data_IF_605206258758
#
_entry.id   IF_605206258758
#
_cell.length_a   1.000
_cell.length_b   1.000
_cell.length_c   1.000
_cell.angle_alpha   90.00
_cell.angle_beta   90.00
_cell.angle_gamma   90.00
#
_symmetry.space_group_name_H-M   'P 1'
#
loop_
_entity.id
_entity.type
_entity.pdbx_description
1 polymer ?
#
# COMPACT_ATOMS: atom_id res chain seq x y z
N UNK A 1 -25.44 -8.60 4.41
CA UNK A 1 -25.09 -7.90 3.21
C UNK A 1 -24.70 -8.82 1.90
N UNK A 2 -24.78 -8.21 0.34
CA UNK A 2 -25.10 -8.47 -0.79
C UNK A 2 -23.57 -9.81 -0.37
N UNK A 3 -23.53 -10.69 -1.21
CA UNK A 3 -22.62 -11.46 -1.33
C UNK A 3 -21.54 -11.53 -2.32
N UNK A 4 -20.49 -10.60 -2.38
CA UNK A 4 -19.59 -10.25 -3.28
C UNK A 4 -19.26 -11.17 -4.39
N UNK A 5 -18.46 -11.34 -5.69
CA UNK A 5 -18.26 -12.11 -6.46
C UNK A 5 -16.60 -11.97 -5.82
N UNK A 6 -15.67 -10.81 -5.87
CA UNK A 6 -14.61 -10.63 -5.02
C UNK A 6 -14.58 -9.36 -4.04
N UNK A 7 -13.80 -10.09 -3.11
CA UNK A 7 -13.59 -8.98 -1.91
C UNK A 7 -11.96 -8.65 -2.38
N UNK A 8 -11.48 -7.24 -2.09
CA UNK A 8 -10.15 -7.13 -2.55
C UNK A 8 -9.43 -6.05 -1.51
N UNK A 9 -8.66 -6.88 -0.89
CA UNK A 9 -7.97 -6.31 0.24
C UNK A 9 -6.43 -5.62 0.40
N UNK A 10 -6.80 -4.69 0.51
CA UNK A 10 -5.48 -3.55 0.14
C UNK A 10 -5.69 -3.07 -0.95
N UNK A 11 -5.21 -1.42 -0.68
CA UNK A 11 -4.83 -0.44 -2.04
C UNK A 11 -3.60 -0.25 -2.74
N UNK A 12 -2.98 -0.78 -2.08
CA UNK A 12 -1.55 -0.74 -3.00
C UNK A 12 -1.48 -0.76 -4.70
N UNK A 13 -0.80 -0.70 -4.98
CA UNK A 13 -0.64 -0.58 -6.69
C UNK A 13 -1.75 -2.04 -6.94
N UNK A 14 -1.52 -3.17 -6.92
CA UNK A 14 -2.15 -4.06 -7.25
C UNK A 14 -3.16 -4.25 -6.80
N UNK A 15 -4.48 -3.36 -5.74
CA UNK A 15 -5.20 -3.44 -5.33
C UNK A 15 -6.51 -3.01 -6.47
N UNK A 16 -5.79 -1.55 -6.65
CA UNK A 16 -6.70 -0.89 -7.83
C UNK A 16 -6.70 -1.65 -9.36
N UNK A 17 -5.64 -2.19 -9.61
CA UNK A 17 -4.97 -3.04 -10.87
C UNK A 17 -6.40 -4.22 -10.39
N UNK A 18 -6.60 -4.55 -9.59
CA UNK A 18 -7.45 -5.66 -9.19
C UNK A 18 -9.52 -5.05 -9.42
N UNK A 19 -9.23 -4.22 -9.29
CA UNK A 19 -10.29 -3.06 -9.06
C UNK A 19 -10.59 -3.06 -10.53
N UNK A 20 -9.76 -2.59 -11.46
CA UNK A 20 -10.34 -2.07 -12.77
C UNK A 20 -10.32 -3.83 -14.01
N UNK A 21 -9.60 -4.93 -13.25
CA UNK A 21 -10.24 -5.72 -14.02
C UNK A 21 -11.62 -6.41 -13.20
N UNK A 22 -12.24 -6.11 -12.15
CA UNK A 22 -13.30 -6.65 -11.62
C UNK A 22 -13.71 -6.54 -12.70
N UNK A 23 -14.01 -4.66 -12.50
CA UNK A 23 -15.32 -3.59 -13.15
C UNK A 23 -15.15 -4.12 -14.90
N UNK A 24 -14.23 -4.27 -15.29
CA UNK A 24 -14.09 -4.72 -16.66
C UNK A 24 -14.90 -5.89 -17.01
N UNK A 25 -14.76 -6.78 -16.34
CA UNK A 25 -15.27 -8.08 -15.89
C UNK A 25 -16.67 -8.22 -15.81
N UNK A 26 -17.00 -7.26 -15.38
CA UNK A 26 -18.40 -6.94 -14.78
C UNK A 26 -18.69 -7.69 -13.38
N UNK A 27 -17.61 -7.54 -12.63
CA UNK A 27 -17.95 -8.45 -11.18
C UNK A 27 -18.33 -7.68 -10.28
N UNK A 28 -19.06 -8.06 -9.66
CA UNK A 28 -19.53 -7.42 -8.21
C UNK A 28 -18.57 -7.55 -7.49
N UNK A 29 -17.91 -6.62 -7.23
CA UNK A 29 -16.48 -6.05 -5.64
C UNK A 29 -16.55 -5.50 -5.18
N UNK A 30 -15.74 -5.54 -4.22
CA UNK A 30 -15.54 -4.64 -2.42
C UNK A 30 -14.16 -4.44 -2.65
N UNK A 31 -13.22 -3.28 -2.71
CA UNK A 31 -12.35 -3.14 -1.93
C UNK A 31 -12.06 -2.32 -0.78
N UNK A 32 -11.01 -2.84 0.03
CA UNK A 32 -11.53 -2.42 1.43
C UNK A 32 -9.75 -1.97 1.56
N UNK A 33 -9.48 -1.27 2.21
CA UNK A 33 -7.40 -0.42 2.54
C UNK A 33 -8.07 0.12 4.11
N UNK A 34 -6.91 -0.76 5.03
CA UNK A 34 -6.61 0.22 6.19
C UNK A 34 -6.56 1.06 6.45
N UNK A 35 -5.75 1.70 5.57
CA UNK A 35 -4.80 2.95 5.89
C UNK A 35 -5.92 4.39 4.50
N UNK A 36 -4.52 4.48 3.98
CA UNK A 36 -4.87 5.97 2.45
C UNK A 36 -4.47 4.26 1.26
N UNK A 37 -5.03 5.65 0.17
CA UNK A 37 -4.47 4.86 -1.46
C UNK A 37 -3.16 4.78 -1.57
N UNK A 38 -2.27 3.42 -1.74
CA UNK A 38 -0.90 3.26 -1.82
C UNK A 38 -0.60 3.81 -0.49
N UNK A 39 -0.89 3.10 0.56
CA UNK A 39 -0.52 3.33 1.99
C UNK A 39 1.36 3.51 1.79
N UNK A 40 1.88 2.20 1.82
CA UNK A 40 2.79 2.12 1.69
C UNK A 40 4.00 2.96 0.81
N UNK A 41 3.31 3.69 -0.23
CA UNK A 41 4.52 4.57 -0.93
C UNK A 41 3.94 6.09 -0.33
N UNK A 42 3.09 5.97 0.06
CA UNK A 42 2.76 7.49 1.27
C UNK A 42 4.04 7.51 2.40
N UNK A 43 4.13 6.05 2.81
CA UNK A 43 5.30 6.05 3.53
C UNK A 43 6.65 6.17 3.17
N UNK A 44 7.01 5.72 2.42
CA UNK A 44 8.32 5.98 1.72
C UNK A 44 8.82 7.53 1.87
N UNK A 45 10.44 7.00 1.89
CA UNK A 45 11.35 8.75 1.73
C UNK A 45 10.25 9.81 1.01
N UNK A 46 10.32 11.03 1.45
CA UNK A 46 9.80 11.74 0.93
C UNK A 46 10.31 12.63 -0.61
N UNK A 47 11.52 12.62 -0.50
CA UNK A 47 12.05 12.98 -1.55
C UNK A 47 12.52 11.53 -2.55
N UNK A 48 12.41 10.18 -2.57
CA UNK A 48 12.60 9.23 -2.92
C UNK A 48 11.62 9.18 -4.83
N UNK A 49 13.28 8.66 -5.10
CA UNK A 49 12.85 8.47 -6.80
C UNK A 49 12.42 6.87 -6.34
N UNK A 50 12.11 6.42 -7.81
CA UNK A 50 11.86 4.95 -8.23
C UNK A 50 13.39 4.35 -8.74
N UNK A 51 13.48 3.33 -8.80
CA UNK A 51 14.62 2.27 -9.39
C UNK A 51 13.96 2.26 -11.21
N UNK A 52 12.91 2.24 -10.98
CA UNK A 52 11.78 1.69 -12.52
C UNK A 52 11.53 2.94 -13.46
N UNK A 53 11.37 2.17 -14.75
CA UNK A 53 10.94 3.90 -15.28
C UNK A 53 9.21 3.85 -15.50
N UNK A 54 8.76 4.61 -15.58
CA UNK A 54 6.97 5.36 -15.46
C UNK A 54 6.19 3.66 -15.94
N UNK A 55 6.77 3.36 -16.71
CA UNK A 55 5.57 2.56 -18.08
C UNK A 55 5.73 0.93 -16.93
N UNK A 56 6.60 0.75 -15.96
CA UNK A 56 6.62 -0.41 -14.69
C UNK A 56 5.59 0.23 -13.82
N UNK A 57 5.27 0.95 -13.88
CA UNK A 57 4.06 1.13 -12.44
C UNK A 57 3.19 1.58 -12.84
N UNK A 58 2.62 1.90 -14.19
CA UNK A 58 1.47 1.73 -15.01
C UNK A 58 0.52 0.86 -14.47
N UNK A 59 -0.77 1.34 -14.55
CA UNK A 59 -1.87 0.13 -14.42
C UNK A 59 -3.16 0.23 -14.84
N UNK A 60 -3.90 -0.59 -15.54
CA UNK A 60 -4.79 -0.21 -16.15
C UNK A 60 -4.77 0.36 -17.54
N UNK A 61 -3.69 0.80 -18.24
CA UNK A 61 -3.44 1.01 -19.45
C UNK A 61 -3.23 2.60 -19.68
N UNK A 62 -3.32 3.41 -17.86
CA UNK A 62 -3.14 4.74 -18.06
C UNK A 62 -1.86 5.11 -18.11
N UNK A 63 -1.37 5.64 -18.81
CA UNK A 63 0.33 6.54 -18.71
C UNK A 63 0.23 6.99 -17.55
N UNK A 64 1.46 6.61 -16.78
CA UNK A 64 2.46 7.67 -15.88
C UNK A 64 3.21 8.24 -16.35
N UNK A 65 2.87 10.00 -16.66
CA UNK A 65 3.89 10.80 -17.39
C UNK A 65 4.28 11.50 -16.45
N UNK A 66 5.83 11.26 -16.34
CA UNK A 66 7.09 11.95 -15.69
C UNK A 66 8.13 13.06 -16.71
N UNK A 67 8.29 13.84 -16.18
CA UNK A 67 9.07 14.50 -16.85
C UNK A 67 10.38 13.64 -16.79
N UNK A 68 11.43 13.22 -15.91
CA UNK A 68 12.61 12.52 -15.61
C UNK A 68 12.10 11.24 -16.03
N UNK A 69 13.46 10.63 -16.32
CA UNK A 69 13.15 9.03 -16.81
C UNK A 69 13.11 8.14 -15.46
N UNK A 70 12.71 8.43 -14.29
CA UNK A 70 12.58 7.46 -13.37
C UNK A 70 11.70 8.55 -12.67
N UNK A 71 10.40 7.92 -11.80
CA UNK A 71 9.31 9.30 -11.34
C UNK A 71 9.44 9.20 -10.40
N UNK A 72 9.26 10.27 -9.69
CA UNK A 72 9.33 10.48 -7.67
C UNK A 72 8.29 9.77 -7.00
N UNK A 73 8.49 9.74 -5.92
CA UNK A 73 6.98 9.19 -5.42
C UNK A 73 5.91 10.18 -5.06
N UNK A 74 6.34 11.28 -5.10
CA UNK A 74 5.19 12.45 -5.33
C UNK A 74 4.22 12.02 -6.79
N UNK A 75 4.56 12.09 -8.10
CA UNK A 75 4.29 11.36 -9.01
C UNK A 75 3.41 10.59 -9.25
N UNK A 76 4.03 9.54 -8.39
CA UNK A 76 3.62 8.06 -8.12
C UNK A 76 2.09 7.78 -7.03
N UNK A 77 2.06 8.88 -5.99
CA UNK A 77 0.97 9.22 -4.79
C UNK A 77 -0.69 9.68 -6.38
N UNK A 78 0.18 10.66 -6.77
CA UNK A 78 -0.45 11.57 -8.01
C UNK A 78 -1.41 10.78 -9.01
N UNK A 79 -0.58 9.54 -9.68
CA UNK A 79 -1.09 8.72 -10.52
C UNK A 79 -1.83 7.89 -10.22
N UNK A 80 -1.91 7.27 -9.14
CA UNK A 80 -2.35 6.27 -8.51
C UNK A 80 -4.24 6.84 -7.88
N UNK A 81 -3.81 8.27 -7.60
CA UNK A 81 -5.23 8.78 -7.08
C UNK A 81 -5.81 9.30 -8.27
N UNK A 82 -5.24 9.42 -9.68
CA UNK A 82 -5.77 9.41 -10.79
C UNK A 82 -6.26 8.29 -11.36
N UNK A 83 -5.81 7.34 -11.19
CA UNK A 83 -6.45 5.54 -11.96
C UNK A 83 -7.48 5.52 -11.00
N UNK A 84 -7.45 6.00 -9.76
CA UNK A 84 -8.70 5.84 -9.14
C UNK A 84 -10.05 6.27 -9.49
N UNK A 85 -9.47 7.87 -9.55
CA UNK A 85 -10.67 8.73 -10.31
C UNK A 85 -11.05 8.45 -11.74
N UNK A 86 -10.19 7.94 -12.52
CA UNK A 86 -10.47 7.71 -14.12
C UNK A 86 -11.50 6.50 -14.29
N UNK A 87 -11.23 5.43 -13.70
CA UNK A 87 -11.39 4.13 -13.11
C UNK A 87 -13.32 4.44 -12.24
N UNK A 88 -13.25 5.37 -11.78
CA UNK A 88 -14.46 5.36 -10.79
C UNK A 88 -14.38 4.18 -9.62
N UNK A 89 -12.85 3.72 -9.28
CA UNK A 89 -13.12 2.58 -8.43
C UNK A 89 -13.55 2.97 -6.79
N UNK A 90 -14.78 2.03 -6.33
CA UNK A 90 -15.26 1.97 -5.19
C UNK A 90 -13.93 1.51 -4.32
N UNK A 91 -13.43 2.31 -3.26
CA UNK A 91 -12.33 2.03 -1.86
C UNK A 91 -12.96 2.19 -0.59
N UNK A 92 -13.32 1.55 0.09
CA UNK A 92 -13.77 1.75 1.33
C UNK A 92 -12.11 1.20 2.63
N UNK A 93 -12.17 3.00 2.62
CA UNK A 93 -10.93 3.47 3.33
C UNK A 93 -11.23 3.68 4.90
N UNK A 94 -10.34 3.40 5.57
CA UNK A 94 -10.24 3.17 7.52
C UNK A 94 -10.91 1.99 7.77
N UNK A 95 -11.03 0.76 7.03
CA UNK A 95 -11.86 -0.02 7.02
C UNK A 95 -10.50 -1.69 7.31
N UNK A 96 -10.14 -1.83 8.21
CA UNK A 96 -9.23 -3.33 8.52
C UNK A 96 -10.33 -4.72 8.11
N UNK A 97 -9.28 -5.64 7.39
CA UNK A 97 -10.26 -7.09 7.45
C UNK A 97 -9.00 -7.85 8.49
N UNK A 98 -9.44 -8.32 9.31
CA UNK A 98 -9.32 -8.89 10.89
C UNK A 98 -8.96 -10.69 10.72
N UNK A 99 -10.16 -11.34 9.81
CA UNK A 99 -9.87 -12.58 9.27
C UNK A 99 -10.82 -13.04 8.00
N UNK A 100 -10.59 -13.77 7.99
CA UNK A 100 -11.17 -14.62 6.41
C UNK A 100 -11.49 -16.07 7.29
N UNK A 101 -12.42 -16.36 7.01
CA UNK A 101 -12.82 -17.83 7.08
C UNK A 101 -13.41 -18.16 5.80
N UNK A 102 -14.09 -19.48 5.89
CA UNK A 102 -14.41 -20.11 5.00
C UNK A 102 -16.05 -20.18 5.64
N UNK A 103 -17.02 -20.03 5.37
CA UNK A 103 -18.50 -19.99 5.58
C UNK A 103 -19.45 -21.01 4.62
N UNK A 104 -19.34 -22.21 4.56
CA UNK A 104 -19.78 -22.82 3.66
C UNK A 104 -18.78 -22.70 2.24
N UNK A 105 -19.96 -22.01 1.21
CA UNK A 105 -19.71 -21.90 -0.26
C UNK A 105 -19.08 -20.45 -0.23
N UNK A 106 -19.29 -19.92 0.41
CA UNK A 106 -18.55 -18.33 0.87
C UNK A 106 -17.33 -18.15 1.80
N UNK A 107 -16.71 -17.19 1.47
CA UNK A 107 -15.69 -16.57 2.27
C UNK A 107 -16.21 -15.40 3.11
N UNK A 108 -16.13 -15.83 4.29
CA UNK A 108 -16.44 -14.35 5.51
C UNK A 108 -15.60 -14.06 5.84
N UNK A 109 -15.69 -12.37 5.52
CA UNK A 109 -13.97 -11.27 5.78
C UNK A 109 -14.92 -10.71 7.09
N UNK A 110 -14.11 -10.58 8.39
CA UNK A 110 -14.38 -10.28 9.51
C UNK A 110 -13.93 -8.44 9.43
N UNK A 111 -14.41 -7.26 9.41
CA UNK A 111 -13.76 -5.92 8.95
C UNK A 111 -13.70 -5.16 10.49
N UNK A 112 -13.32 -4.12 10.70
CA UNK A 112 -13.43 -3.64 11.52
C UNK A 112 -12.86 -2.10 11.14
N UNK A 113 -13.74 -1.15 11.11
CA UNK A 113 -13.65 0.19 11.03
C UNK A 113 -12.42 0.84 11.85
N UNK A 114 -12.07 2.23 11.32
CA UNK A 114 -11.15 3.19 12.21
C UNK A 114 -12.37 3.65 13.18
N UNK A 115 -13.32 3.61 13.23
CA UNK A 115 -14.68 4.44 14.49
C UNK A 115 -14.55 2.99 15.19
N UNK A 116 -13.93 1.75 15.10
CA UNK A 116 -14.51 0.43 15.85
C UNK A 116 -15.62 -0.19 15.62
N UNK A 117 -16.08 -0.03 14.07
CA UNK A 117 -17.45 -0.70 14.06
C UNK A 117 -16.94 -1.89 13.55
N UNK A 118 -17.36 -3.01 13.78
CA UNK A 118 -17.14 -4.83 13.65
C UNK A 118 -18.45 -5.27 12.54
N UNK A 119 -17.96 -5.78 11.37
CA UNK A 119 -18.76 -6.40 10.47
C UNK A 119 -18.54 -7.48 9.55
N UNK A 120 -19.32 -8.29 9.51
CA UNK A 120 -19.21 -9.24 8.53
C UNK A 120 -19.29 -9.23 6.80
N UNK A 121 -18.71 -9.18 6.41
CA UNK A 121 -18.79 -9.60 4.75
C UNK A 121 -18.56 -10.42 3.69
N UNK A 122 -19.64 -10.76 2.94
CA UNK A 122 -19.40 -12.04 2.22
C UNK A 122 -19.09 -12.00 0.82
N UNK A 123 -18.18 -13.07 0.42
CA UNK A 123 -17.84 -12.49 -0.68
C UNK A 123 -17.32 -14.49 -1.17
N UNK A 124 -17.09 -14.44 -2.74
CA UNK A 124 -16.89 -15.56 -3.08
C UNK A 124 -15.50 -15.85 -3.34
N UNK A 125 -14.73 -14.88 -3.45
CA UNK A 125 -13.20 -14.95 -3.89
C UNK A 125 -12.83 -13.66 -2.83
N UNK A 126 -11.44 -13.87 -2.74
CA UNK A 126 -10.73 -12.74 -1.65
C UNK A 126 -9.30 -12.54 -2.68
N UNK A 127 -8.99 -11.20 -2.94
CA UNK A 127 -7.60 -11.00 -3.17
C UNK A 127 -6.99 -9.99 -2.47
N UNK A 128 -5.69 -10.93 -1.77
CA UNK A 128 -5.16 -10.06 -0.56
C UNK A 128 -3.99 -9.45 -1.79
N UNK A 129 -4.30 -8.04 -1.61
CA UNK A 129 -3.48 -7.02 -1.67
C UNK A 129 -2.31 -6.36 -0.90
N UNK A 130 -2.41 -7.14 -0.05
CA UNK A 130 -1.89 -6.15 1.30
C UNK A 130 -0.36 -5.77 1.39
N UNK A 131 0.48 -6.09 0.49
CA UNK A 131 2.34 -5.60 0.62
C UNK A 131 3.00 -6.38 1.89
N UNK A 132 3.57 -5.61 1.95
CA UNK A 132 5.12 -6.07 3.46
C UNK A 132 5.62 -5.24 3.83
N UNK A 133 5.35 -4.29 3.08
CA UNK A 133 6.38 -2.76 3.91
C UNK A 133 6.32 -2.47 5.33
N UNK A 134 5.12 -2.46 5.44
CA UNK A 134 4.68 -2.60 6.83
C UNK A 134 5.15 -3.32 8.18
N UNK A 135 6.06 -4.46 7.59
CA UNK A 135 6.48 -5.17 8.62
C UNK A 135 8.17 -5.47 8.49
N UNK A 136 8.62 -4.33 9.59
CA UNK A 136 10.11 -4.52 9.14
C UNK A 136 10.77 -6.08 9.48
N UNK A 137 12.03 -5.76 8.99
CA UNK A 137 12.94 -7.43 9.11
C UNK A 137 13.73 -6.45 10.74
N UNK A 138 12.97 -6.92 11.88
CA UNK A 138 13.79 -7.08 12.99
C UNK A 138 14.80 -7.87 12.83
N UNK A 139 16.37 -7.05 13.89
CA UNK A 139 17.49 -7.60 13.92
C UNK A 139 17.89 -8.52 15.39
N UNK A 140 16.75 -8.54 15.83
CA UNK A 140 16.59 -9.13 17.41
C UNK A 140 17.61 -9.01 18.60
N UNK A 141 18.59 -7.44 18.20
CA UNK A 141 19.63 -6.98 19.21
C UNK A 141 18.97 -6.52 20.19
N UNK A 142 19.82 -6.21 21.17
CA UNK A 142 19.16 -5.57 22.15
C UNK A 142 19.58 -3.93 22.20
N UNK A 143 18.75 -2.78 22.25
CA UNK A 143 17.95 -1.58 22.18
C UNK A 143 17.39 -1.30 20.79
N UNK A 144 17.25 -2.76 19.99
CA UNK A 144 16.78 -1.47 18.49
C UNK A 144 15.02 -1.29 18.65
N UNK A 145 14.78 -1.56 20.03
CA UNK A 145 12.99 -1.04 20.63
C UNK A 145 12.95 0.53 21.12
N UNK A 146 14.45 0.95 21.33
CA UNK A 146 14.51 2.45 21.91
C UNK A 146 13.91 3.33 20.84
N UNK A 147 13.45 4.66 21.23
CA UNK A 147 12.44 5.47 20.97
C UNK A 147 13.39 6.06 20.01
N UNK A 148 14.45 5.94 19.68
CA UNK A 148 15.50 6.58 19.18
C UNK A 148 16.40 5.55 17.93
N UNK A 149 15.72 4.63 17.49
CA UNK A 149 15.34 4.01 16.90
C UNK A 149 14.73 3.51 15.66
N UNK A 150 14.78 3.73 14.42
CA UNK A 150 13.75 4.15 13.31
C UNK A 150 13.97 2.91 12.07
N UNK A 151 12.88 1.48 11.91
CA UNK A 151 13.14 0.80 10.94
C UNK A 151 13.01 1.98 9.52
N UNK A 152 12.49 3.02 9.66
CA UNK A 152 11.85 3.82 7.98
C UNK A 152 12.69 5.01 7.89
N UNK A 153 13.05 5.18 7.27
CA UNK A 153 13.94 6.33 7.01
C UNK A 153 12.91 7.34 6.19
N UNK A 154 12.62 8.73 6.64
CA UNK A 154 11.35 9.53 6.20
C UNK A 154 12.40 10.92 5.38
N UNK A 155 12.84 11.31 6.00
CA UNK A 155 13.94 12.38 5.34
C UNK A 155 14.93 13.01 6.43
N UNK A 156 16.27 13.34 5.64
CA UNK A 156 17.16 13.70 5.89
C UNK A 156 17.17 15.07 7.37
N UNK A 157 16.05 15.97 7.26
CA UNK A 157 16.00 17.16 7.84
C UNK A 157 15.73 17.09 9.31
N UNK A 158 15.29 15.98 9.74
CA UNK A 158 15.18 15.49 11.15
C UNK A 158 16.65 15.09 11.99
N UNK A 159 17.28 14.76 10.90
CA UNK A 159 19.20 14.27 11.56
C UNK A 159 20.37 15.80 11.41
N UNK A 160 19.46 16.82 10.90
CA UNK A 160 20.59 17.97 10.76
C UNK A 160 21.20 18.33 11.68
N UNK A 161 22.54 17.87 12.10
CA UNK A 161 23.78 18.32 13.02
C UNK A 161 23.50 16.95 14.18
N UNK A 162 22.99 15.50 13.54
CA UNK A 162 23.72 14.67 14.83
C UNK A 162 24.22 13.88 14.30
N UNK A 163 24.37 12.97 15.25
CA UNK A 163 25.46 12.11 14.49
C UNK A 163 24.11 10.38 14.66
N UNK A 164 24.22 10.14 13.44
CA UNK A 164 23.44 8.92 12.57
C UNK A 164 24.26 7.60 12.57
N UNK A 165 23.66 6.27 13.11
CA UNK A 165 24.23 5.29 12.49
C UNK A 165 23.41 4.70 11.75
N UNK A 166 23.58 3.90 10.63
CA UNK A 166 22.82 3.33 9.80
C UNK A 166 23.12 1.50 9.25
N UNK A 167 22.16 0.93 9.84
CA UNK A 167 22.39 -0.40 9.85
C UNK A 167 21.97 -1.13 8.66
N UNK A 168 22.64 -1.42 7.65
CA UNK A 168 22.41 -2.28 6.54
C UNK A 168 23.52 -1.99 5.53
N UNK A 169 23.31 -2.94 4.30
CA UNK A 169 24.13 -3.07 3.28
C UNK A 169 23.45 -2.84 1.86
N UNK A 170 22.09 -2.66 2.44
CA UNK A 170 20.92 -2.62 0.43
C UNK A 170 20.69 -0.80 0.12
N UNK A 171 20.57 -0.76 -0.58
CA UNK A 171 20.42 0.43 -1.58
C UNK A 171 19.71 1.25 -0.65
N UNK A 172 18.48 1.12 0.15
CA UNK A 172 17.82 1.98 0.75
C UNK A 172 18.97 2.55 2.28
N UNK A 173 20.11 1.65 2.67
CA UNK A 173 20.76 2.34 3.95
C UNK A 173 21.76 2.85 2.54
N UNK A 174 22.35 2.94 1.43
CA UNK A 174 23.19 3.57 1.01
C UNK A 174 22.32 5.00 0.62
N UNK A 175 21.45 4.81 -0.16
CA UNK A 175 20.75 5.86 -0.68
C UNK A 175 20.27 7.08 1.20
N UNK A 176 19.61 6.55 2.30
CA UNK A 176 19.90 7.02 3.22
C UNK A 176 20.88 8.01 3.98
N UNK A 177 22.45 7.31 3.38
CA UNK A 177 23.51 7.89 3.81
C UNK A 177 23.73 9.07 2.91
N UNK A 178 23.43 8.93 1.99
CA UNK A 178 23.96 9.81 0.53
C UNK A 178 23.21 11.09 0.68
N UNK A 179 21.93 11.18 1.47
CA UNK A 179 20.67 12.39 1.17
C UNK A 179 21.02 13.16 2.83
#
# INVERSE_FOLDING_TARGET
MPIRDVTIVGAGPPGPAAGIAAKRLGLDYASLETGVLVHSLHRFPVNMVFFTTPELLEIGGLPLVSPYEKPTRLEALRYYRRVVDHYDLQIAFGEQVVSVERDLDVLALETRTDKGVRRIRHSRNVIFAIGYYDHPNDLGVPGENLPHVAHYYHESHSFYRRRVVIVGGGNSSAETALE
#
